data_IF_754035024711
#
_entry.id   IF_754035024711
#
_cell.length_a   1.000
_cell.length_b   1.000
_cell.length_c   1.000
_cell.angle_alpha   90.00
_cell.angle_beta   90.00
_cell.angle_gamma   90.00
#
_symmetry.space_group_name_H-M   'P 1'
#
loop_
_entity.id
_entity.type
_entity.pdbx_description
1 polymer ?
#
# COMPACT_ATOMS: atom_id res chain seq x y z
N UNK A 1 23.79 14.07 27.25
CA UNK A 1 23.57 12.72 26.57
C UNK A 1 22.80 11.43 27.39
N UNK A 2 22.21 11.40 28.39
CA UNK A 2 20.98 10.66 29.10
C UNK A 2 20.11 11.16 28.54
N UNK A 3 19.59 12.10 28.26
CA UNK A 3 17.99 12.82 27.68
C UNK A 3 18.01 11.97 26.09
N UNK A 4 19.08 12.31 25.28
CA UNK A 4 19.11 11.91 24.44
C UNK A 4 19.34 10.77 24.03
N UNK A 5 20.31 9.52 24.46
CA UNK A 5 19.66 8.34 24.69
C UNK A 5 17.81 7.80 25.48
N UNK A 6 17.28 8.67 26.07
CA UNK A 6 15.92 8.45 26.39
C UNK A 6 15.39 9.23 25.72
N UNK A 7 15.85 9.60 24.01
CA UNK A 7 14.82 10.14 22.94
C UNK A 7 14.19 11.19 22.91
N UNK A 8 15.20 12.29 24.25
CA UNK A 8 15.00 13.80 24.17
C UNK A 8 16.13 14.30 23.13
N UNK A 9 15.29 14.94 21.52
CA UNK A 9 15.52 15.17 20.57
C UNK A 9 15.75 16.99 21.20
N UNK A 10 15.26 17.00 22.31
CA UNK A 10 15.12 18.69 22.51
C UNK A 10 16.51 19.49 22.91
N UNK A 11 17.05 18.55 23.63
CA UNK A 11 18.41 18.90 24.09
C UNK A 11 19.86 19.31 23.29
N UNK A 12 20.35 20.27 23.47
CA UNK A 12 21.40 20.98 23.07
C UNK A 12 22.44 21.01 23.72
N UNK A 13 23.65 20.61 23.54
CA UNK A 13 25.30 21.29 24.10
C UNK A 13 24.95 23.20 23.96
N UNK A 14 26.07 23.20 24.86
CA UNK A 14 26.14 24.52 25.15
C UNK A 14 27.05 25.35 23.46
N UNK A 15 26.75 26.63 23.17
CA UNK A 15 27.57 27.20 21.84
C UNK A 15 28.41 27.97 22.52
N UNK A 16 28.61 28.23 24.15
CA UNK A 16 30.20 28.90 24.57
C UNK A 16 31.37 28.60 24.36
N UNK A 17 31.57 26.76 24.19
CA UNK A 17 32.33 26.09 23.98
C UNK A 17 33.36 26.76 22.93
N UNK A 18 34.85 26.99 22.93
CA UNK A 18 35.78 26.58 21.89
C UNK A 18 36.42 26.26 21.54
N UNK A 19 37.41 26.14 20.34
CA UNK A 19 38.24 25.19 19.59
C UNK A 19 37.62 23.73 19.30
N UNK A 20 38.06 22.38 19.88
CA UNK A 20 37.54 21.26 19.77
C UNK A 20 36.26 21.04 20.54
N UNK A 21 35.74 21.52 21.31
CA UNK A 21 34.60 21.39 22.07
C UNK A 21 33.63 21.79 21.58
N UNK A 22 33.46 23.11 20.42
CA UNK A 22 32.88 24.12 20.00
C UNK A 22 32.46 23.31 18.65
N UNK A 23 33.36 22.89 17.77
CA UNK A 23 32.85 21.38 16.87
C UNK A 23 32.03 20.48 17.07
N UNK A 24 32.61 19.75 18.15
CA UNK A 24 32.08 18.89 18.67
C UNK A 24 30.05 19.23 19.27
N UNK A 25 30.06 20.22 19.83
CA UNK A 25 29.16 20.24 20.24
C UNK A 25 28.02 20.89 19.08
N UNK A 26 28.69 21.34 18.09
CA UNK A 26 27.85 22.05 17.10
C UNK A 26 27.35 21.03 15.88
N UNK A 27 28.47 19.65 16.14
CA UNK A 27 28.29 18.23 15.01
C UNK A 27 26.72 17.58 15.86
N UNK A 28 27.11 17.66 17.32
CA UNK A 28 26.41 17.03 17.95
C UNK A 28 24.95 17.49 17.88
N UNK A 29 24.69 18.58 18.03
CA UNK A 29 23.37 19.66 17.94
C UNK A 29 22.73 19.23 16.54
N UNK A 30 23.44 19.90 15.84
CA UNK A 30 22.93 19.17 14.51
C UNK A 30 22.59 17.67 14.09
N UNK A 31 23.56 16.61 14.78
CA UNK A 31 22.43 15.37 14.67
C UNK A 31 21.39 15.28 15.32
N UNK A 32 21.44 15.90 16.38
CA UNK A 32 19.97 15.76 17.30
C UNK A 32 18.63 16.52 16.39
N UNK A 33 18.99 17.85 15.61
CA UNK A 33 18.14 18.44 14.60
C UNK A 33 17.85 17.53 14.00
N UNK A 34 18.88 16.77 13.02
CA UNK A 34 18.31 15.68 12.27
C UNK A 34 17.66 14.95 12.68
N UNK A 35 17.68 14.26 13.90
CA UNK A 35 16.45 13.03 14.03
C UNK A 35 15.38 13.84 14.51
N UNK A 36 15.40 14.86 15.14
CA UNK A 36 13.96 15.61 15.55
C UNK A 36 13.28 15.92 14.84
N UNK A 37 13.54 15.94 13.21
CA UNK A 37 13.15 16.44 11.80
C UNK A 37 12.57 15.21 11.44
N UNK A 38 13.69 13.86 10.95
CA UNK A 38 12.93 12.78 11.02
C UNK A 38 11.68 12.49 11.54
N UNK A 39 11.87 12.55 13.40
CA UNK A 39 11.05 11.78 14.02
C UNK A 39 9.79 12.70 13.54
N UNK A 40 9.93 14.01 13.77
CA UNK A 40 8.38 14.82 12.93
C UNK A 40 7.63 14.50 11.48
N UNK A 41 8.90 13.79 10.83
CA UNK A 41 8.16 13.92 9.71
C UNK A 41 7.69 12.32 9.09
N UNK A 42 8.02 11.17 10.09
CA UNK A 42 7.71 9.88 10.20
C UNK A 42 6.35 10.12 10.82
N UNK A 43 6.17 11.11 12.18
CA UNK A 43 4.88 11.25 12.80
C UNK A 43 3.94 11.76 11.66
N UNK A 44 4.12 12.87 10.70
CA UNK A 44 3.04 13.28 9.56
C UNK A 44 2.95 12.27 8.92
N UNK A 45 3.81 11.87 8.44
CA UNK A 45 3.43 10.57 7.10
C UNK A 45 2.63 9.79 7.63
N UNK A 46 2.52 9.21 9.14
CA UNK A 46 1.96 8.36 9.51
C UNK A 46 0.65 9.04 9.87
N UNK A 47 0.50 9.73 9.93
CA UNK A 47 -1.15 10.30 10.19
C UNK A 47 -1.64 10.58 8.82
N UNK A 48 -0.67 11.34 7.77
CA UNK A 48 -1.55 11.26 6.34
C UNK A 48 -1.53 10.33 5.91
N UNK A 49 -0.58 9.04 5.65
CA UNK A 49 -0.56 8.02 4.64
C UNK A 49 -1.46 6.93 5.45
N UNK A 50 -1.34 6.59 7.08
CA UNK A 50 -1.86 5.57 7.54
C UNK A 50 -2.95 5.92 8.12
N UNK A 51 -3.65 7.17 8.59
CA UNK A 51 -4.67 7.53 9.02
C UNK A 51 -5.62 7.86 7.88
N UNK A 52 -5.15 8.76 7.16
CA UNK A 52 -6.19 9.43 6.15
C UNK A 52 -5.84 8.97 5.03
N UNK A 53 -5.54 7.89 4.62
CA UNK A 53 -5.34 7.33 3.44
C UNK A 53 -4.97 7.45 2.13
N UNK A 54 -4.06 9.24 2.06
CA UNK A 54 -3.76 9.33 1.26
C UNK A 54 -2.29 8.74 0.72
N UNK A 55 -2.74 7.70 -0.09
CA UNK A 55 -0.80 6.72 -0.15
C UNK A 55 -0.42 7.76 -1.10
N UNK A 56 -0.67 8.92 -1.55
CA UNK A 56 0.52 8.98 -2.43
C UNK A 56 1.77 10.38 -1.74
N UNK A 57 1.20 10.61 -0.62
CA UNK A 57 2.41 11.11 0.29
C UNK A 57 3.40 10.75 0.80
N UNK A 58 4.92 11.05 0.80
CA UNK A 58 5.96 10.15 0.71
C UNK A 58 6.61 10.73 1.37
N UNK A 59 8.22 10.69 2.46
CA UNK A 59 8.54 11.25 3.23
C UNK A 59 9.72 12.39 2.69
N UNK A 60 9.64 13.54 2.76
CA UNK A 60 10.39 14.32 2.62
C UNK A 60 11.12 15.34 3.05
N UNK A 61 12.60 15.32 3.35
CA UNK A 61 13.40 15.91 4.46
C UNK A 61 14.37 16.79 3.22
N UNK A 62 14.41 18.33 2.90
CA UNK A 62 15.46 19.06 2.17
C UNK A 62 16.45 18.78 3.52
N UNK A 63 17.70 18.52 2.13
CA UNK A 63 19.51 18.96 2.97
C UNK A 63 19.43 17.49 3.69
N UNK A 64 19.27 16.13 3.49
CA UNK A 64 19.63 15.30 3.80
C UNK A 64 20.41 14.56 3.12
N UNK A 65 21.55 14.18 3.20
CA UNK A 65 22.67 13.16 2.79
C UNK A 65 23.11 12.26 2.76
N UNK A 66 23.79 11.74 2.19
CA UNK A 66 24.73 10.26 2.82
C UNK A 66 23.37 9.47 2.75
N UNK A 67 23.95 8.54 3.94
CA UNK A 67 22.85 7.20 4.74
C UNK A 67 21.84 8.25 5.54
N UNK A 68 21.36 9.48 5.44
CA UNK A 68 20.24 9.81 5.90
C UNK A 68 19.10 10.15 4.67
N UNK A 69 19.89 10.46 3.45
CA UNK A 69 19.08 10.37 2.60
C UNK A 69 18.52 8.88 2.31
N UNK A 70 19.90 8.46 2.19
CA UNK A 70 19.28 6.65 1.61
C UNK A 70 18.48 5.97 2.92
N UNK A 71 18.45 6.51 4.25
CA UNK A 71 17.53 6.18 4.92
C UNK A 71 15.81 6.54 4.29
N UNK A 72 15.68 7.70 3.98
CA UNK A 72 14.46 8.20 3.28
C UNK A 72 13.93 7.60 2.19
N UNK A 73 14.91 7.49 1.16
CA UNK A 73 14.90 7.01 0.00
C UNK A 73 14.07 5.35 0.50
N UNK A 74 15.04 4.48 1.51
CA UNK A 74 14.56 3.18 1.58
C UNK A 74 12.79 3.12 2.27
N UNK A 75 12.69 3.78 3.61
CA UNK A 75 11.16 4.24 4.03
C UNK A 75 10.57 4.33 2.98
N UNK A 76 10.55 5.74 1.83
CA UNK A 76 9.57 5.38 0.27
C UNK A 76 9.44 4.76 -0.54
N UNK A 77 10.60 3.67 -0.33
CA UNK A 77 10.06 2.13 -1.40
C UNK A 77 9.57 1.38 -0.43
N UNK A 78 9.93 1.08 0.54
CA UNK A 78 8.89 0.11 1.35
C UNK A 78 7.44 0.61 0.98
N UNK A 79 7.01 1.87 1.68
CA UNK A 79 5.47 2.33 1.31
C UNK A 79 5.30 2.29 -0.16
N UNK A 80 5.91 2.25 -1.20
CA UNK A 80 5.86 2.26 -2.55
C UNK A 80 5.46 0.60 -2.61
N UNK A 81 6.03 -0.57 -1.88
CA UNK A 81 5.62 -1.53 -1.88
C UNK A 81 4.64 -2.28 -1.45
N UNK A 82 4.31 -1.43 -0.44
CA UNK A 82 3.27 -1.88 0.50
C UNK A 82 1.39 -1.31 -0.22
N UNK A 83 1.81 0.18 -0.92
CA UNK A 83 0.67 0.77 -1.17
C UNK A 83 0.67 0.54 -3.02
N UNK A 84 1.14 -0.21 -3.52
CA UNK A 84 0.97 -0.05 -4.95
C UNK A 84 0.24 -1.60 -5.29
N UNK A 85 0.29 -2.50 -4.61
CA UNK A 85 -0.38 -4.09 -4.64
C UNK A 85 -2.18 -3.64 -3.84
N UNK A 86 -2.43 -2.64 -2.90
CA UNK A 86 -3.62 -2.35 -2.43
C UNK A 86 -4.21 -1.35 -3.11
N UNK A 87 -3.69 -0.47 -3.98
CA UNK A 87 -4.46 0.51 -5.13
C UNK A 87 -4.58 -0.21 -6.20
N UNK A 88 -4.25 -1.56 -6.52
CA UNK A 88 -4.34 -2.20 -8.00
C UNK A 88 -5.30 -2.97 -7.26
N UNK A 89 -5.53 -3.42 -6.31
CA UNK A 89 -6.79 -4.33 -5.68
C UNK A 89 -7.83 -3.68 -5.64
N UNK A 90 -7.79 -2.14 -5.15
CA UNK A 90 -9.23 -1.32 -5.13
C UNK A 90 -9.89 -1.06 -6.31
N UNK A 91 -8.33 -0.68 -7.58
CA UNK A 91 -9.10 -0.76 -9.20
C UNK A 91 -9.66 -1.91 -9.71
N UNK A 92 -9.06 -2.73 -9.34
CA UNK A 92 -9.56 -3.78 -9.69
C UNK A 92 -10.86 -4.56 -9.52
N UNK A 93 -11.20 -4.12 -7.74
CA UNK A 93 -12.36 -4.29 -7.60
C UNK A 93 -13.33 -3.49 -8.09
N UNK A 94 -12.75 -1.79 -8.26
CA UNK A 94 -14.02 -0.99 -8.52
C UNK A 94 -14.13 -0.96 -9.95
N UNK A 95 -13.28 -1.64 -10.51
CA UNK A 95 -13.66 -2.02 -12.41
C UNK A 95 -15.16 -3.41 -12.55
N UNK A 96 -14.76 -4.56 -11.36
CA UNK A 96 -15.28 -6.05 -11.10
C UNK A 96 -17.31 -4.98 -10.89
N UNK A 97 -16.47 -4.19 -10.33
CA UNK A 97 -18.30 -3.13 -9.65
C UNK A 97 -18.89 -2.32 -10.66
N UNK A 98 -18.43 -1.81 -11.67
CA UNK A 98 -18.79 -1.72 -12.89
C UNK A 98 -19.23 -2.37 -14.05
N UNK A 99 -19.32 -3.80 -13.59
CA UNK A 99 -19.34 -4.52 -15.11
C UNK A 99 -18.33 -5.10 -15.66
N UNK A 100 -16.84 -4.94 -15.51
CA UNK A 100 -15.91 -5.15 -16.29
C UNK A 100 -15.18 -6.02 -15.57
N UNK A 101 -15.48 -7.31 -16.11
CA UNK A 101 -15.00 -8.95 -15.52
C UNK A 101 -13.90 -9.29 -16.27
N UNK A 102 -13.60 -8.45 -17.23
CA UNK A 102 -12.02 -8.73 -18.13
C UNK A 102 -11.05 -8.24 -17.63
N UNK A 103 -11.17 -7.33 -16.59
CA UNK A 103 -9.93 -6.97 -15.75
C UNK A 103 -9.71 -8.11 -14.84
N UNK A 104 -8.19 -8.37 -14.53
CA UNK A 104 -7.72 -8.93 -13.66
C UNK A 104 -6.42 -8.19 -12.58
N UNK A 105 -6.11 -8.98 -11.75
CA UNK A 105 -4.86 -8.77 -11.20
C UNK A 105 -3.58 -9.18 -11.83
N UNK A 106 -2.72 -8.15 -11.63
CA UNK A 106 -1.64 -8.61 -12.14
C UNK A 106 -0.69 -9.87 -10.95
N UNK A 107 -0.57 -10.58 -11.46
CA UNK A 107 0.66 -11.67 -10.45
C UNK A 107 1.68 -11.67 -10.38
N UNK A 108 2.79 -10.39 -11.11
CA UNK A 108 3.42 -9.91 -10.87
C UNK A 108 3.67 -8.58 -11.43
N UNK A 109 5.12 -7.92 -10.74
CA UNK A 109 5.01 -6.66 -10.37
C UNK A 109 6.55 -6.12 -10.67
N UNK A 110 7.15 -5.36 -11.31
CA UNK A 110 8.55 -5.30 -11.85
C UNK A 110 9.61 -6.19 -12.04
N UNK A 111 8.86 -7.37 -13.00
CA UNK A 111 9.57 -8.37 -13.89
C UNK A 111 9.50 -9.41 -12.41
N UNK A 112 8.86 -9.42 -11.39
CA UNK A 112 9.38 -10.28 -10.57
C UNK A 112 7.33 -11.17 -10.25
N UNK A 113 7.57 -12.38 -9.75
CA UNK A 113 6.29 -12.56 -9.27
C UNK A 113 5.87 -12.21 -8.14
N UNK A 114 4.42 -11.97 -7.55
CA UNK A 114 4.33 -11.47 -6.30
C UNK A 114 4.22 -12.24 -5.37
N UNK A 115 4.28 -12.55 -3.90
CA UNK A 115 4.88 -13.38 -2.88
C UNK A 115 3.99 -12.88 -1.95
N UNK A 116 4.00 -13.86 -0.90
CA UNK A 116 3.10 -13.74 0.37
C UNK A 116 1.80 -13.31 0.37
N UNK A 117 1.40 -12.52 1.26
CA UNK A 117 0.17 -11.99 0.70
C UNK A 117 -0.27 -11.74 -0.13
N UNK A 118 0.53 -10.63 -0.67
CA UNK A 118 0.05 -10.08 -1.80
C UNK A 118 -0.15 -10.77 -3.28
N UNK A 119 0.67 -12.17 -3.26
CA UNK A 119 0.14 -13.67 -4.33
C UNK A 119 -1.28 -13.60 -3.52
N UNK A 120 -1.45 -14.48 -2.12
CA UNK A 120 -2.68 -14.82 -1.85
C UNK A 120 -3.81 -13.82 -2.67
N UNK A 121 -3.71 -12.13 -1.55
CA UNK A 121 -4.44 -11.26 -2.11
C UNK A 121 -4.97 -11.63 -4.01
N UNK A 122 -3.85 -11.28 -4.63
CA UNK A 122 -4.38 -11.21 -5.96
C UNK A 122 -5.17 -12.57 -6.26
N UNK A 123 -4.50 -14.25 -6.22
CA UNK A 123 -5.20 -14.85 -6.86
C UNK A 123 -6.43 -15.03 -6.20
N UNK A 124 -7.04 -14.65 -4.69
CA UNK A 124 -8.41 -14.32 -4.15
C UNK A 124 -9.40 -13.85 -5.33
N UNK A 125 -8.73 -12.05 -5.74
CA UNK A 125 -9.07 -11.01 -6.37
C UNK A 125 -9.79 -11.97 -7.37
N UNK A 126 -9.07 -12.19 -8.32
CA UNK A 126 -8.99 -13.25 -9.49
C UNK A 126 -9.78 -14.32 -9.62
N UNK A 127 -9.76 -15.31 -8.70
CA UNK A 127 -10.76 -16.60 -8.22
C UNK A 127 -11.94 -16.11 -8.47
N UNK A 128 -12.79 -14.52 -7.63
CA UNK A 128 -13.64 -14.31 -7.08
C UNK A 128 -14.23 -13.36 -8.87
N UNK A 129 -13.08 -12.81 -9.47
CA UNK A 129 -13.68 -12.52 -11.01
C UNK A 129 -14.03 -13.69 -11.55
N UNK A 130 -13.42 -14.83 -11.68
CA UNK A 130 -13.64 -16.07 -12.85
C UNK A 130 -15.14 -16.38 -11.78
N UNK A 131 -15.53 -16.18 -10.92
CA UNK A 131 -16.49 -16.92 -10.73
C UNK A 131 -18.12 -16.01 -10.75
N UNK A 132 -17.72 -14.76 -10.62
CA UNK A 132 -19.08 -13.63 -11.40
C UNK A 132 -19.14 -13.64 -12.50
N UNK A 133 -17.43 -14.27 -13.65
CA UNK A 133 -17.68 -14.19 -14.99
C UNK A 133 -18.80 -15.55 -15.51
N UNK A 134 -18.22 -16.40 -14.76
CA UNK A 134 -19.37 -17.71 -15.17
C UNK A 134 -20.62 -17.65 -14.57
N UNK A 135 -21.15 -16.98 -13.77
CA UNK A 135 -22.31 -16.78 -13.05
C UNK A 135 -23.18 -15.90 -14.34
N UNK A 136 -22.25 -14.73 -14.60
CA UNK A 136 -22.93 -13.68 -15.57
C UNK A 136 -23.21 -14.66 -16.79
N UNK A 137 -22.86 -15.42 -17.45
CA UNK A 137 -22.43 -16.12 -18.77
C UNK A 137 -23.73 -17.08 -18.18
N UNK A 138 -24.04 -17.83 -17.45
CA UNK A 138 -24.99 -18.56 -17.20
C UNK A 138 -26.56 -17.91 -16.83
N UNK A 139 -26.24 -16.66 -16.43
CA UNK A 139 -27.50 -15.77 -16.22
C UNK A 139 -28.04 -15.15 -17.73
N UNK A 140 -27.13 -14.96 -18.25
CA UNK A 140 -27.24 -15.12 -19.78
C UNK A 140 -27.89 -15.76 -20.65
N UNK A 141 -27.54 -16.67 -20.44
CA UNK A 141 -28.01 -18.25 -21.32
C UNK A 141 -29.27 -18.56 -20.86
N UNK A 142 -29.69 -18.47 -19.38
CA UNK A 142 -31.03 -18.46 -18.64
C UNK A 142 -31.87 -17.84 -19.19
N UNK A 143 -32.09 -16.35 -19.35
CA UNK A 143 -32.18 -15.08 -19.83
C UNK A 143 -32.65 -15.39 -21.13
N UNK A 144 -31.96 -16.19 -21.80
CA UNK A 144 -32.10 -16.12 -23.29
C UNK A 144 -32.80 -17.17 -23.67
N UNK A 145 -32.87 -18.73 -22.58
CA UNK A 145 -33.93 -19.77 -23.38
C UNK A 145 -35.13 -19.40 -22.49
N UNK A 146 -35.30 -18.64 -21.51
CA UNK A 146 -36.71 -18.45 -20.93
C UNK A 146 -37.47 -17.20 -21.72
N UNK A 147 -36.97 -16.25 -22.20
CA UNK A 147 -37.27 -14.70 -22.81
C UNK A 147 -37.68 -15.05 -24.54
N UNK A 148 -36.46 -15.94 -24.66
CA UNK A 148 -36.40 -16.06 -26.58
C UNK A 148 -37.21 -17.18 -26.68
N UNK A 149 -36.70 -18.56 -26.30
CA UNK A 149 -36.95 -19.79 -26.91
C UNK A 149 -37.86 -20.24 -26.11
N UNK A 150 -39.07 -19.62 -24.84
CA UNK A 150 -39.91 -20.04 -24.23
C UNK A 150 -39.81 -21.45 -23.53
N UNK A 151 -38.65 -21.68 -23.32
CA UNK A 151 -38.28 -22.75 -22.27
C UNK A 151 -38.75 -22.80 -20.50
N UNK A 152 -39.59 -22.23 -20.28
CA UNK A 152 -40.03 -22.27 -18.65
C UNK A 152 -39.41 -22.93 -18.10
N UNK A 153 -38.65 -23.02 -16.52
CA UNK A 153 -38.12 -23.50 -15.88
C UNK A 153 -36.46 -24.22 -15.71
N UNK A 154 -35.61 -23.03 -16.91
CA UNK A 154 -34.47 -22.91 -16.83
C UNK A 154 -33.57 -22.38 -15.70
N UNK A 155 -33.04 -23.93 -15.13
CA UNK A 155 -32.27 -23.11 -13.72
C UNK A 155 -30.59 -22.69 -14.21
N UNK A 156 -29.65 -21.97 -13.35
CA UNK A 156 -28.41 -21.52 -13.96
C UNK A 156 -27.78 -23.00 -13.28
N UNK A 157 -26.75 -23.14 -13.51
CA UNK A 157 -25.85 -24.28 -13.03
C UNK A 157 -24.71 -23.90 -13.05
N UNK A 158 -23.97 -23.23 -11.99
CA UNK A 158 -22.35 -22.90 -12.13
C UNK A 158 -22.10 -24.27 -11.45
N UNK A 159 -20.79 -24.76 -12.48
CA UNK A 159 -20.14 -25.46 -11.65
C UNK A 159 -18.74 -24.35 -10.73
N UNK A 160 -18.44 -25.23 -9.59
CA UNK A 160 -17.58 -24.86 -8.78
C UNK A 160 -17.75 -23.82 -7.81
N UNK A 161 -18.96 -23.16 -7.87
CA UNK A 161 -19.42 -22.05 -6.71
C UNK A 161 -20.46 -22.95 -5.29
N UNK A 162 -19.76 -22.24 -4.11
CA UNK A 162 -20.81 -22.37 -2.88
C UNK A 162 -21.18 -21.00 -2.22
N UNK A 163 -21.89 -21.84 -1.56
CA UNK A 163 -23.03 -20.62 -0.58
C UNK A 163 -23.96 -20.36 -1.31
N UNK A 164 -24.70 -19.37 -1.63
CA UNK A 164 -25.91 -18.80 -2.09
C UNK A 164 -25.93 -18.90 -3.62
N UNK A 165 -24.99 -19.24 -4.38
CA UNK A 165 -24.46 -19.37 -5.42
C UNK A 165 -24.60 -20.65 -6.49
N UNK A 166 -25.43 -21.42 -5.12
CA UNK A 166 -25.61 -23.68 -5.74
C UNK A 166 -26.42 -23.44 -6.33
#
# INVERSE_FOLDING_TARGET
MIAFREGDFSVRLPGDWTGTDERIASAFNQIIAHEERITMEVKRLSTTVGKEGRLKHRMSLPGAVGEWAIKIEALNGLMDDLVRPSADIARTIGAVAKGDLGQSMDLEADGRPLKGEFLRSATLVNTMIEQLSVFTSEVTRVAREVGVEGKLGGQAQVKGVSGVWK
#
